data_IF_273128526933
#
_entry.id   IF_273128526933
#
_cell.length_a   1.000
_cell.length_b   1.000
_cell.length_c   1.000
_cell.angle_alpha   90.00
_cell.angle_beta   90.00
_cell.angle_gamma   90.00
#
_symmetry.space_group_name_H-M   'P 1'
#
loop_
_entity.id
_entity.type
_entity.pdbx_description
1 polymer ?
#
# COMPACT_ATOMS: atom_id res chain seq x y z
N UNK A 1 9.61 -16.35 13.52
CA UNK A 1 9.20 -15.13 13.05
C UNK A 1 9.88 -14.30 12.07
N UNK A 2 9.41 -13.75 10.48
CA UNK A 2 9.59 -13.24 9.68
C UNK A 2 10.59 -12.05 10.16
N UNK A 3 11.78 -11.52 9.30
CA UNK A 3 12.33 -10.69 9.05
C UNK A 3 11.80 -9.61 8.43
N UNK A 4 11.34 -8.37 8.31
CA UNK A 4 11.56 -6.71 7.27
C UNK A 4 12.95 -6.53 7.17
N UNK A 5 13.39 -6.29 5.89
CA UNK A 5 14.37 -5.57 5.57
C UNK A 5 13.82 -4.57 4.72
N UNK A 6 14.48 -3.39 4.77
CA UNK A 6 14.41 -2.54 3.66
C UNK A 6 15.29 -2.09 3.23
N UNK A 7 15.51 -3.01 1.26
CA UNK A 7 16.57 -3.34 0.72
C UNK A 7 17.43 -2.14 0.16
N UNK A 8 16.70 -0.69 0.36
CA UNK A 8 17.31 0.75 -0.26
C UNK A 8 18.27 0.88 0.81
N UNK A 9 18.18 0.74 2.13
CA UNK A 9 19.16 1.25 3.11
C UNK A 9 19.18 2.79 3.52
N UNK A 10 18.58 3.33 2.95
CA UNK A 10 18.50 4.64 3.52
C UNK A 10 16.97 5.35 2.59
N UNK A 11 16.97 6.19 3.90
CA UNK A 11 15.01 6.78 3.91
C UNK A 11 15.25 8.21 2.37
N UNK A 12 14.44 8.00 2.02
CA UNK A 12 14.01 8.48 0.99
C UNK A 12 12.50 9.31 0.71
N UNK A 13 12.36 10.05 0.28
CA UNK A 13 10.75 10.57 -0.07
C UNK A 13 10.23 9.49 -1.12
N UNK A 14 9.08 9.35 -1.27
CA UNK A 14 8.12 8.56 -1.75
C UNK A 14 8.78 8.83 -3.55
N UNK A 15 8.48 7.81 -4.07
CA UNK A 15 9.45 7.39 -5.39
C UNK A 15 9.18 6.30 -5.87
N UNK A 16 10.34 6.45 -7.25
CA UNK A 16 10.41 4.73 -7.66
C UNK A 16 11.90 3.78 -6.88
N UNK A 17 12.11 2.80 -7.16
CA UNK A 17 13.29 1.79 -6.25
C UNK A 17 13.96 2.40 -6.72
N UNK A 18 15.00 3.37 -6.20
CA UNK A 18 16.50 3.86 -6.04
C UNK A 18 17.37 2.65 -6.60
N UNK A 19 17.89 1.74 -5.18
CA UNK A 19 19.03 0.90 -5.42
C UNK A 19 18.65 -0.44 -4.53
N UNK A 20 18.72 -1.53 -4.94
CA UNK A 20 18.80 -2.42 -3.50
C UNK A 20 20.20 -2.87 -2.93
N UNK A 21 20.63 -2.70 -2.13
CA UNK A 21 21.53 -2.99 -1.42
C UNK A 21 21.44 -4.59 -1.25
N UNK A 22 23.18 -5.17 -1.31
CA UNK A 22 23.23 -6.51 -0.99
C UNK A 22 22.68 -7.57 0.11
N UNK A 23 22.43 -6.64 1.11
CA UNK A 23 22.49 -6.82 2.90
C UNK A 23 20.93 -8.21 2.97
N UNK A 24 20.18 -7.51 2.36
CA UNK A 24 18.70 -8.64 1.96
C UNK A 24 19.59 -10.08 1.52
N UNK A 25 20.51 -10.29 0.57
CA UNK A 25 20.92 -11.57 -0.13
C UNK A 25 21.63 -11.97 0.75
N UNK A 26 22.28 -11.52 1.21
CA UNK A 26 23.42 -12.15 1.76
C UNK A 26 22.58 -12.73 3.16
N UNK A 27 21.66 -12.17 4.34
CA UNK A 27 20.51 -12.79 4.76
C UNK A 27 20.43 -14.22 4.46
N UNK A 28 18.96 -13.31 3.19
CA UNK A 28 18.38 -14.83 2.64
C UNK A 28 19.54 -16.06 2.54
N UNK A 29 20.73 -16.23 2.00
CA UNK A 29 21.91 -16.80 1.72
C UNK A 29 22.16 -17.54 2.84
N UNK A 30 22.73 -17.32 3.74
CA UNK A 30 22.94 -17.47 5.28
C UNK A 30 22.15 -18.25 5.60
N UNK A 31 20.84 -17.75 5.91
CA UNK A 31 19.47 -18.76 6.54
C UNK A 31 18.72 -19.51 5.42
N UNK A 32 19.12 -19.61 4.22
CA UNK A 32 19.07 -20.98 3.38
C UNK A 32 17.31 -20.55 2.58
N UNK A 33 16.64 -19.48 3.00
CA UNK A 33 15.64 -19.03 2.72
C UNK A 33 15.56 -17.83 1.56
N UNK A 34 14.65 -18.12 0.58
CA UNK A 34 14.30 -17.55 -0.48
C UNK A 34 13.73 -15.71 0.17
N UNK A 35 13.86 -14.41 -0.40
CA UNK A 35 13.07 -13.59 -0.16
C UNK A 35 11.89 -13.17 -0.90
N UNK A 36 11.23 -12.78 -0.07
CA UNK A 36 10.10 -12.17 -0.54
C UNK A 36 9.73 -11.00 -0.76
N UNK A 37 9.44 -9.78 -2.05
CA UNK A 37 9.47 -8.93 -2.01
C UNK A 37 8.17 -8.41 -1.98
N UNK A 38 8.04 -7.06 -1.14
CA UNK A 38 6.99 -6.42 -0.65
C UNK A 38 6.83 -5.11 -1.03
N UNK A 39 6.10 -4.72 -1.87
CA UNK A 39 5.60 -3.26 -2.48
C UNK A 39 4.63 -2.38 -1.08
N UNK A 40 5.11 -1.63 -1.14
CA UNK A 40 4.36 -0.19 0.29
C UNK A 40 4.46 0.89 -0.39
N UNK A 41 3.26 1.48 -0.33
CA UNK A 41 2.91 2.71 -0.38
C UNK A 41 1.92 3.04 0.80
N UNK A 42 2.21 4.88 0.88
CA UNK A 42 1.29 5.08 1.94
C UNK A 42 0.81 6.68 1.21
N UNK A 43 -0.44 6.76 1.13
CA UNK A 43 -0.79 7.49 0.06
C UNK A 43 -1.77 8.49 1.21
N UNK A 44 -2.47 10.06 0.59
CA UNK A 44 -3.41 10.49 1.00
C UNK A 44 -4.26 10.36 -0.49
N UNK A 45 -6.06 9.83 -0.08
CA UNK A 45 -6.73 9.89 -0.98
C UNK A 45 -7.72 10.25 -0.74
N UNK A 46 -8.97 10.02 -0.27
CA UNK A 46 -10.30 11.10 -0.77
C UNK A 46 -10.41 11.78 1.09
N UNK A 47 -9.60 10.56 1.82
CA UNK A 47 -10.04 10.17 3.42
C UNK A 47 -9.54 11.51 3.55
N UNK A 48 -9.31 11.71 5.00
CA UNK A 48 -8.53 13.14 5.69
C UNK A 48 -7.29 12.22 6.63
N UNK A 49 -7.32 10.68 6.10
CA UNK A 49 -6.33 10.22 7.08
C UNK A 49 -5.63 9.58 5.89
N UNK A 50 -3.95 9.06 6.00
CA UNK A 50 -3.17 8.25 5.48
C UNK A 50 -3.76 7.24 5.18
N UNK A 51 -3.52 6.03 4.07
CA UNK A 51 -4.08 5.10 3.83
C UNK A 51 -2.56 4.35 3.32
N UNK A 52 -2.39 3.10 3.93
CA UNK A 52 -1.55 1.93 3.92
C UNK A 52 -1.49 1.12 3.17
N UNK A 53 -0.99 0.62 1.55
CA UNK A 53 -1.24 -0.18 1.04
C UNK A 53 0.49 -1.33 0.34
N UNK A 54 0.11 -2.85 0.57
CA UNK A 54 0.91 -3.69 1.20
C UNK A 54 0.41 -4.85 -0.50
N UNK A 55 1.48 -4.52 -1.46
CA UNK A 55 1.62 -5.82 -2.01
C UNK A 55 2.39 -7.01 -2.02
N UNK A 56 2.01 -8.05 -2.16
CA UNK A 56 3.35 -9.13 -1.57
C UNK A 56 3.48 -10.48 -2.65
N UNK A 57 4.54 -10.28 -3.65
CA UNK A 57 5.00 -11.17 -4.36
C UNK A 57 5.39 -12.65 -3.70
N UNK A 58 5.90 -13.05 -5.18
CA UNK A 58 6.26 -14.89 -5.06
C UNK A 58 7.47 -14.37 -4.40
N UNK A 59 8.00 -15.77 -3.90
CA UNK A 59 9.40 -15.73 -3.65
C UNK A 59 10.32 -15.61 -4.60
N UNK A 60 11.66 -14.44 -4.56
CA UNK A 60 12.40 -14.70 -5.54
C UNK A 60 13.69 -14.91 -4.92
N UNK A 61 14.87 -15.25 -5.59
CA UNK A 61 16.42 -15.40 -5.65
C UNK A 61 16.73 -13.78 -5.34
N UNK A 62 18.07 -13.35 -4.76
CA UNK A 62 18.75 -12.30 -4.31
C UNK A 62 19.10 -11.43 -5.41
N UNK A 63 19.18 -12.01 -7.12
CA UNK A 63 19.08 -11.48 -8.02
C UNK A 63 17.96 -10.48 -9.05
N UNK A 64 17.02 -11.67 -8.72
CA UNK A 64 15.32 -10.91 -9.01
C UNK A 64 14.93 -9.67 -8.15
N UNK A 65 15.66 -9.77 -6.78
CA UNK A 65 14.82 -9.08 -6.22
C UNK A 65 14.26 -7.42 -6.11
N UNK A 66 15.28 -6.76 -7.30
CA UNK A 66 15.23 -5.18 -7.91
C UNK A 66 13.91 -5.37 -8.70
N UNK A 67 13.87 -6.44 -9.60
CA UNK A 67 12.98 -6.38 -10.51
C UNK A 67 11.81 -6.78 -9.95
N UNK A 68 11.29 -7.74 -9.41
CA UNK A 68 10.29 -7.95 -8.70
C UNK A 68 9.81 -6.96 -7.73
N UNK A 69 10.73 -5.95 -6.96
CA UNK A 69 9.81 -5.17 -6.42
C UNK A 69 9.54 -4.00 -7.19
N UNK A 70 10.63 -3.62 -8.17
CA UNK A 70 9.62 -2.37 -9.13
C UNK A 70 8.76 -2.79 -10.12
N UNK A 71 8.41 -4.10 -10.37
CA UNK A 71 7.06 -4.37 -11.02
C UNK A 71 6.10 -4.50 -9.99
N UNK A 72 6.34 -4.59 -8.28
CA UNK A 72 5.60 -4.96 -7.73
C UNK A 72 4.82 -3.47 -7.52
N UNK A 73 5.24 -2.48 -7.52
CA UNK A 73 5.93 -1.10 -7.01
C UNK A 73 4.86 -0.17 -8.19
N UNK A 74 5.32 -0.90 -9.71
CA UNK A 74 4.44 -0.13 -10.91
C UNK A 74 3.18 -0.39 -10.59
N UNK A 75 2.54 -2.15 -10.48
CA UNK A 75 1.51 -2.69 -10.06
C UNK A 75 0.59 -1.77 -9.26
N UNK A 76 1.39 -1.27 -8.39
CA UNK A 76 0.61 -1.01 -7.07
C UNK A 76 0.40 0.42 -7.42
N UNK A 77 1.46 1.12 -7.57
CA UNK A 77 1.23 2.60 -8.34
C UNK A 77 0.03 2.74 -9.58
N UNK A 78 -0.14 1.47 -10.56
CA UNK A 78 -1.11 1.45 -11.47
C UNK A 78 -2.87 1.27 -10.59
N UNK A 79 -2.94 0.69 -10.07
CA UNK A 79 -3.75 0.23 -9.25
C UNK A 79 -4.53 1.54 -8.67
N UNK A 80 -3.56 2.02 -7.57
CA UNK A 80 -3.64 3.28 -7.08
C UNK A 80 -3.85 4.46 -8.00
N UNK A 81 -3.46 4.98 -9.17
CA UNK A 81 -3.57 5.55 -10.13
C UNK A 81 -5.17 5.41 -10.76
N UNK A 82 -5.29 4.48 -11.35
CA UNK A 82 -6.49 4.28 -12.02
C UNK A 82 -7.45 3.95 -11.22
N UNK A 83 -7.99 4.34 -9.66
CA UNK A 83 -8.90 3.92 -8.58
C UNK A 83 -9.49 5.35 -8.24
N UNK A 84 -10.90 5.31 -8.02
CA UNK A 84 -11.81 6.39 -7.71
C UNK A 84 -11.14 6.67 -6.29
N UNK A 85 -10.63 8.20 -5.68
CA UNK A 85 -9.80 8.01 -4.50
C UNK A 85 -11.10 7.82 -3.40
N UNK A 86 -12.57 8.14 -3.59
CA UNK A 86 -13.56 8.02 -2.53
C UNK A 86 -13.76 6.26 -2.41
N UNK A 87 -13.36 5.14 -3.32
CA UNK A 87 -14.07 4.50 -3.06
C UNK A 87 -12.75 3.18 -2.46
N UNK A 88 -12.88 1.89 -1.81
CA UNK A 88 -11.83 1.26 -1.66
C UNK A 88 -11.09 0.42 -2.55
N UNK A 89 -9.72 0.46 -2.35
CA UNK A 89 -9.31 -0.35 -3.83
C UNK A 89 -9.56 -1.08 -3.66
N UNK A 90 -9.98 -2.04 -5.16
CA UNK A 90 -10.57 -3.09 -5.65
C UNK A 90 -9.30 -3.92 -5.91
N UNK A 91 -9.15 -5.60 -5.20
CA UNK A 91 -8.60 -6.61 -5.12
C UNK A 91 -7.73 -6.48 -4.01
N UNK A 92 -7.39 -5.62 -2.95
CA UNK A 92 -7.11 -5.47 -1.38
C UNK A 92 -8.12 -5.68 -0.26
N UNK A 93 -7.11 -6.38 0.35
CA UNK A 93 -7.98 -7.32 1.71
C UNK A 93 -7.84 -6.16 2.79
N UNK A 94 -8.82 -5.28 3.14
CA UNK A 94 -8.26 -4.51 4.13
C UNK A 94 -8.26 -5.17 5.57
N UNK A 95 -6.87 -5.08 6.26
CA UNK A 95 -6.50 -5.65 7.44
C UNK A 95 -6.13 -5.04 8.56
N UNK A 96 -6.34 -3.90 8.72
CA UNK A 96 -6.52 -2.42 9.95
C UNK A 96 -7.53 -1.74 9.17
N UNK A 97 -8.82 -1.37 10.16
CA UNK A 97 -9.95 -0.44 9.63
C UNK A 97 -9.36 0.48 10.16
N UNK A 98 -8.78 1.89 9.22
CA UNK A 98 -8.13 3.23 9.32
C UNK A 98 -9.07 3.71 10.35
N UNK A 99 -8.60 4.94 10.28
CA UNK A 99 -9.81 6.02 11.72
C UNK A 99 -10.72 6.48 10.59
N UNK A 100 -11.58 6.39 11.16
CA UNK A 100 -13.08 6.66 10.45
C UNK A 100 -12.92 8.13 10.17
N UNK A 101 -12.75 8.78 8.93
CA UNK A 101 -12.74 10.24 8.01
C UNK A 101 -14.03 10.59 8.75
N UNK A 102 -14.24 12.33 9.30
CA UNK A 102 -14.84 12.85 8.98
C UNK A 102 -16.58 12.75 8.34
N UNK A 103 -16.00 13.00 7.09
CA UNK A 103 -16.75 12.49 6.03
C UNK A 103 -17.56 11.33 5.93
N UNK A 104 -17.01 10.69 6.40
CA UNK A 104 -17.84 8.87 6.11
C UNK A 104 -18.92 9.06 7.52
N UNK A 105 -18.46 9.85 8.76
CA UNK A 105 -19.30 10.45 9.67
C UNK A 105 -20.90 11.24 8.64
N UNK A 106 -21.72 10.28 8.38
CA UNK A 106 -22.36 11.46 7.88
C UNK A 106 -23.44 11.42 9.21
N UNK A 107 -22.68 13.63 9.61
CA UNK A 107 -23.27 13.88 10.43
C UNK A 107 -25.00 14.06 10.23
N UNK A 108 -25.47 14.40 11.74
CA UNK A 108 -27.09 14.51 12.06
C UNK A 108 -27.55 15.62 10.75
N UNK A 109 -26.46 16.83 10.56
CA UNK A 109 -27.16 17.82 10.08
C UNK A 109 -27.37 17.27 8.46
N UNK A 110 -26.51 16.15 7.93
CA UNK A 110 -26.54 15.88 6.51
C UNK A 110 -27.47 15.08 6.34
N UNK A 111 -28.39 14.27 7.51
CA UNK A 111 -29.28 13.05 7.48
C UNK A 111 -30.41 13.85 7.35
N UNK A 112 -30.54 15.13 8.55
CA UNK A 112 -31.44 15.72 8.48
C UNK A 112 -32.22 16.43 6.91
N UNK A 113 -31.11 17.06 6.12
CA UNK A 113 -31.03 17.81 5.11
C UNK A 113 -31.36 16.41 3.77
N UNK A 114 -30.82 15.51 4.10
CA UNK A 114 -31.49 14.21 3.16
C UNK A 114 -32.64 13.84 3.38
N UNK A 115 -33.16 14.07 4.51
CA UNK A 115 -34.59 13.94 4.85
C UNK A 115 -35.76 15.20 4.29
N UNK A 116 -35.57 16.45 4.34
CA UNK A 116 -36.12 17.62 4.38
C UNK A 116 -35.98 17.54 2.57
N UNK A 117 -34.86 17.31 2.02
CA UNK A 117 -34.84 17.30 0.50
C UNK A 117 -35.87 15.80 -0.28
N UNK A 118 -35.76 14.86 0.42
CA UNK A 118 -36.53 14.04 -0.02
C UNK A 118 -35.78 12.90 -0.99
N UNK A 119 -34.36 12.92 -0.91
CA UNK A 119 -33.84 11.82 -1.93
C UNK A 119 -33.68 10.86 -1.40
N UNK A 120 -34.31 9.85 -2.19
CA UNK A 120 -34.31 8.62 -2.03
C UNK A 120 -33.44 8.23 -3.22
N UNK A 121 -32.21 8.24 -3.08
CA UNK A 121 -31.21 6.82 -3.59
C UNK A 121 -29.83 7.36 -3.33
#
# INVERSE_FOLDING_TARGET
LPILVFPEGELHPAGPLRGVQPGAGWIARHAGVPLVPVALRVVLRGAQFPEGYVRVGPPVAAAELPDALAALLAELDADLLGSDPEAPLAGYLRLVPGRASRSDRVDWPSRLLAWLTGDRA
#
